data_IF_001237768054
#
_entry.id   IF_001237768054
#
_cell.length_a   1.000
_cell.length_b   1.000
_cell.length_c   1.000
_cell.angle_alpha   90.00
_cell.angle_beta   90.00
_cell.angle_gamma   90.00
#
_symmetry.space_group_name_H-M   'P 1'
#
loop_
_entity.id
_entity.type
_entity.pdbx_description
1 polymer ?
#
# COMPACT_ATOMS: atom_id res chain seq x y z
N UNK A 1 -6.42 18.01 -2.35
CA UNK A 1 -5.99 17.15 -2.06
C UNK A 1 -6.40 16.03 -2.68
N UNK A 2 -5.93 15.01 -3.91
CA UNK A 2 -6.72 14.15 -4.36
C UNK A 2 -6.72 13.50 -3.56
N UNK A 3 -8.10 12.58 -3.61
CA UNK A 3 -8.57 11.28 -2.59
C UNK A 3 -8.34 10.27 -3.33
N UNK A 4 -7.09 9.74 -2.26
CA UNK A 4 -6.17 8.43 -2.68
C UNK A 4 -7.24 7.01 -2.48
N UNK A 5 -8.40 7.19 -1.83
CA UNK A 5 -9.58 6.12 -1.52
C UNK A 5 -9.86 5.60 -3.07
N UNK A 6 -10.35 6.77 -3.41
CA UNK A 6 -11.08 6.88 -4.79
C UNK A 6 -10.40 6.57 -5.77
N UNK A 7 -9.06 6.81 -6.02
CA UNK A 7 -8.13 6.37 -6.97
C UNK A 7 -7.76 5.07 -7.14
N UNK A 8 -7.79 4.47 -5.68
CA UNK A 8 -7.49 3.12 -5.22
C UNK A 8 -8.38 2.32 -5.83
N UNK A 9 -9.77 2.51 -5.29
CA UNK A 9 -11.02 1.89 -5.35
C UNK A 9 -11.62 2.13 -7.11
N UNK A 10 -10.92 3.24 -7.65
CA UNK A 10 -11.41 3.10 -9.04
C UNK A 10 -9.94 2.17 -10.15
N UNK A 11 -8.90 2.09 -9.42
CA UNK A 11 -8.11 0.87 -9.95
C UNK A 11 -8.56 -0.37 -10.32
N UNK A 12 -8.79 -0.75 -8.68
CA UNK A 12 -9.23 -2.08 -8.09
C UNK A 12 -10.46 -2.60 -8.69
N UNK A 13 -11.25 -1.92 -9.11
CA UNK A 13 -12.60 -1.96 -10.08
C UNK A 13 -12.79 -2.73 -11.36
N UNK A 14 -11.24 -2.36 -11.94
CA UNK A 14 -11.22 -2.58 -13.25
C UNK A 14 -10.32 -4.01 -13.10
N UNK A 15 -10.00 -4.62 -12.10
CA UNK A 15 -9.03 -5.54 -11.88
C UNK A 15 -9.85 -6.78 -11.04
N UNK A 16 -10.36 -8.38 -12.14
CA UNK A 16 -10.75 -9.36 -11.79
C UNK A 16 -10.59 -9.43 -10.02
N UNK A 17 -12.23 -9.74 -9.28
CA UNK A 17 -12.03 -9.67 -7.34
C UNK A 17 -10.56 -10.17 -6.83
N UNK A 18 -10.58 -11.50 -7.90
CA UNK A 18 -9.55 -12.50 -7.48
C UNK A 18 -8.00 -12.21 -7.59
N UNK A 19 -7.61 -11.08 -8.26
CA UNK A 19 -6.06 -10.44 -8.34
C UNK A 19 -6.33 -9.11 -7.56
N UNK A 20 -7.06 -8.17 -7.09
CA UNK A 20 -7.28 -7.41 -6.55
C UNK A 20 -6.38 -7.21 -5.12
N UNK A 21 -6.12 -8.01 -4.44
CA UNK A 21 -5.41 -8.29 -3.19
C UNK A 21 -3.97 -8.37 -3.53
N UNK A 22 -3.23 -9.45 -5.03
CA UNK A 22 -2.24 -8.86 -5.06
C UNK A 22 -1.46 -8.17 -5.97
N UNK A 23 -2.90 -6.97 -6.64
CA UNK A 23 -2.49 -5.67 -7.33
C UNK A 23 -1.98 -4.84 -6.01
N UNK A 24 -2.85 -4.98 -5.15
CA UNK A 24 -2.43 -3.97 -3.48
C UNK A 24 -1.59 -4.66 -3.32
N UNK A 25 -0.90 -5.32 -2.91
CA UNK A 25 0.45 -6.70 -2.48
C UNK A 25 1.59 -5.76 -3.27
N UNK A 26 1.41 -5.51 -4.75
CA UNK A 26 2.30 -5.50 -5.12
C UNK A 26 2.90 -3.42 -5.43
N UNK A 27 1.51 -2.63 -4.79
CA UNK A 27 1.50 -1.57 -4.45
C UNK A 27 1.73 -0.87 -3.02
N UNK A 28 1.80 -2.01 -2.19
CA UNK A 28 2.65 -1.62 -1.01
C UNK A 28 4.10 -1.81 -0.86
N UNK A 29 4.43 -2.29 -2.11
CA UNK A 29 6.05 -2.34 -2.27
C UNK A 29 6.64 -1.11 -2.96
N UNK A 30 5.68 -0.46 -3.50
CA UNK A 30 6.04 0.97 -4.12
C UNK A 30 5.72 1.79 -2.98
N UNK A 31 4.55 1.81 -2.36
CA UNK A 31 4.66 2.89 -1.20
C UNK A 31 5.61 2.58 -0.24
N UNK A 32 6.51 1.10 -0.08
CA UNK A 32 7.91 0.93 1.29
C UNK A 32 9.05 1.58 0.41
N UNK A 33 8.97 2.02 -0.83
CA UNK A 33 10.14 2.47 -1.94
C UNK A 33 10.09 3.82 -1.48
N UNK A 34 8.76 4.36 -1.17
CA UNK A 34 8.26 5.84 -1.37
C UNK A 34 8.83 6.20 0.13
N UNK A 35 8.83 5.49 1.12
CA UNK A 35 9.00 5.42 2.71
C UNK A 35 10.40 5.43 2.39
N UNK A 36 11.01 4.59 2.58
CA UNK A 36 12.60 4.83 2.08
C UNK A 36 13.12 5.96 1.56
N UNK A 37 12.29 6.55 0.28
CA UNK A 37 12.68 7.69 0.13
C UNK A 37 12.82 8.68 0.50
N UNK A 38 11.60 9.09 1.63
CA UNK A 38 11.36 10.39 2.64
C UNK A 38 12.33 9.93 3.27
N UNK A 39 12.53 9.09 3.93
CA UNK A 39 13.87 8.86 5.23
C UNK A 39 15.24 9.33 4.99
N UNK A 40 15.37 8.57 4.07
CA UNK A 40 16.93 8.76 3.00
C UNK A 40 17.11 10.85 3.39
N UNK A 41 15.71 11.25 2.97
CA UNK A 41 16.22 13.04 2.70
C UNK A 41 15.39 14.03 3.61
N UNK A 42 14.55 13.02 4.74
CA UNK A 42 14.24 13.66 6.16
C UNK A 42 15.74 14.11 7.02
N UNK A 43 15.22 15.63 7.54
CA UNK A 43 16.91 15.76 8.69
C UNK A 43 16.39 15.25 9.82
N UNK A 44 15.54 15.14 10.67
CA UNK A 44 15.09 14.40 12.02
C UNK A 44 15.20 12.61 11.63
N UNK A 45 16.09 12.48 12.65
CA UNK A 45 16.25 10.94 12.66
C UNK A 45 15.58 10.22 13.19
N UNK A 46 14.74 10.59 14.07
CA UNK A 46 13.67 9.47 15.09
C UNK A 46 12.32 9.74 13.83
N UNK A 47 12.24 10.56 13.04
CA UNK A 47 11.05 10.63 11.34
C UNK A 47 11.92 9.41 10.74
N UNK A 48 13.41 9.76 10.59
CA UNK A 48 13.72 8.44 9.56
C UNK A 48 13.28 7.30 10.03
N UNK A 49 14.12 6.46 11.66
CA UNK A 49 13.15 5.41 11.35
C UNK A 49 11.77 5.36 11.52
N UNK A 50 11.37 5.83 11.95
CA UNK A 50 9.69 5.78 11.90
C UNK A 50 9.31 5.25 10.49
N UNK A 51 9.86 6.29 9.20
CA UNK A 51 9.72 5.96 8.04
C UNK A 51 9.92 4.77 7.54
N UNK A 52 11.10 4.22 7.97
CA UNK A 52 11.73 3.02 7.56
C UNK A 52 10.88 1.62 8.17
N UNK A 53 10.18 1.93 9.23
CA UNK A 53 9.29 0.91 10.27
C UNK A 53 8.20 1.01 9.02
N UNK A 54 7.91 2.02 8.81
CA UNK A 54 6.37 2.07 7.97
C UNK A 54 6.64 0.84 6.61
N UNK A 55 8.06 0.92 5.85
CA UNK A 55 8.44 1.00 4.55
C UNK A 55 8.80 -0.80 5.39
N UNK A 56 9.39 -1.56 6.20
CA UNK A 56 9.11 -2.50 6.90
C UNK A 56 7.76 -3.40 6.45
N UNK A 57 6.70 -2.17 7.60
CA UNK A 57 5.22 -3.12 7.42
C UNK A 57 4.93 -2.78 5.90
N UNK A 58 5.21 -2.57 4.86
CA UNK A 58 4.38 -2.61 3.76
C UNK A 58 4.95 -4.16 3.09
N UNK A 59 6.53 -3.78 3.06
CA UNK A 59 7.12 -5.03 2.63
C UNK A 59 6.71 -6.61 3.34
N UNK A 60 6.45 -6.52 4.84
CA UNK A 60 5.34 -7.58 5.55
C UNK A 60 3.96 -7.56 4.52
N UNK A 61 3.19 -6.79 4.98
CA UNK A 61 2.08 -6.96 3.87
C UNK A 61 2.14 -7.86 2.69
N UNK A 62 2.97 -6.86 1.38
CA UNK A 62 3.31 -7.49 0.39
C UNK A 62 4.10 -9.35 0.82
N UNK A 63 4.70 -9.81 1.32
CA UNK A 63 5.25 -10.37 1.46
C UNK A 63 3.90 -11.85 2.17
N UNK A 64 3.58 -11.45 2.97
CA UNK A 64 1.95 -12.10 3.92
C UNK A 64 0.97 -12.44 2.29
N UNK A 65 0.65 -11.52 1.73
CA UNK A 65 -0.04 -11.64 0.51
C UNK A 65 0.30 -12.33 -0.75
N UNK A 66 1.70 -12.24 -0.92
CA UNK A 66 2.44 -12.65 -1.96
C UNK A 66 2.01 -14.42 -1.45
N UNK A 67 2.68 -14.56 -0.69
CA UNK A 67 2.88 -16.47 -0.36
C UNK A 67 1.42 -16.88 -0.09
N UNK A 68 0.44 -16.37 -0.76
CA UNK A 68 -1.25 -17.07 -0.69
C UNK A 68 -0.88 -17.50 -2.14
N UNK A 69 0.22 -17.23 -2.84
CA UNK A 69 -0.17 -17.72 -4.15
C UNK A 69 1.63 -17.96 -4.84
N UNK A 70 2.01 -18.64 -5.14
CA UNK A 70 3.08 -19.44 -6.01
C UNK A 70 3.71 -18.74 -7.03
N UNK A 71 2.38 -18.23 -7.89
CA UNK A 71 2.98 -17.24 -9.50
C UNK A 71 2.63 -15.92 -9.08
N UNK A 72 2.86 -15.22 -7.48
CA UNK A 72 2.49 -13.89 -7.35
C UNK A 72 3.55 -12.93 -8.31
N UNK A 73 4.50 -12.97 -8.09
CA UNK A 73 5.35 -11.96 -8.96
C UNK A 73 4.82 -11.93 -10.63
N UNK A 74 4.96 -12.91 -11.27
CA UNK A 74 4.66 -12.97 -12.64
C UNK A 74 3.17 -12.80 -13.19
N UNK A 75 2.11 -13.07 -11.41
CA UNK A 75 0.36 -12.44 -12.03
C UNK A 75 0.95 -10.85 -11.82
N UNK A 76 1.78 -10.36 -10.87
CA UNK A 76 1.93 -8.88 -10.27
C UNK A 76 2.18 -8.34 -11.74
N UNK A 77 3.61 -8.59 -12.29
CA UNK A 77 4.13 -8.20 -13.32
C UNK A 77 2.98 -8.24 -14.91
N UNK A 78 2.25 -9.06 -15.02
CA UNK A 78 1.69 -8.82 -15.76
C UNK A 78 0.11 -7.94 -15.87
N UNK A 79 -0.36 -7.86 -14.03
CA UNK A 79 -1.09 -6.79 -13.82
C UNK A 79 -0.67 -5.58 -14.89
N UNK A 80 0.63 -5.09 -13.50
CA UNK A 80 1.35 -3.58 -14.18
C UNK A 80 1.71 -3.18 -15.56
N UNK A 81 2.18 -4.30 -16.62
CA UNK A 81 2.35 -4.29 -18.13
C UNK A 81 0.94 -3.78 -18.46
N UNK A 82 -0.36 -4.68 -18.02
CA UNK A 82 -1.71 -4.39 -18.51
C UNK A 82 -2.39 -3.48 -17.88
N UNK A 83 -1.59 -2.39 -16.97
CA UNK A 83 -1.92 -1.48 -16.38
C UNK A 83 -1.16 -0.10 -15.99
N UNK A 84 -0.26 -0.08 -17.38
CA UNK A 84 0.89 1.02 -16.99
C UNK A 84 0.88 2.62 -16.62
N UNK A 85 -0.53 2.86 -16.42
CA UNK A 85 -0.97 4.22 -15.70
C UNK A 85 -0.74 4.08 -14.42
N UNK A 86 -1.07 2.69 -13.66
CA UNK A 86 -0.98 2.85 -11.84
C UNK A 86 0.25 3.47 -12.03
N UNK A 87 1.46 2.63 -12.36
CA UNK A 87 2.95 3.41 -12.79
C UNK A 87 3.03 4.94 -12.43
N UNK A 88 2.80 5.37 -13.32
CA UNK A 88 2.39 6.41 -13.74
C UNK A 88 2.47 7.61 -12.59
N UNK A 89 0.95 6.81 -12.35
CA UNK A 89 -0.04 7.75 -11.36
C UNK A 89 0.86 7.61 -9.70
N UNK A 90 1.40 6.50 -9.76
CA UNK A 90 1.87 6.27 -8.00
C UNK A 90 3.25 7.09 -7.96
N UNK A 91 3.96 7.33 -9.40
CA UNK A 91 5.04 8.33 -9.74
C UNK A 91 4.32 9.53 -9.29
N UNK A 92 3.41 10.11 -9.98
CA UNK A 92 3.44 11.11 -10.56
C UNK A 92 2.26 12.21 -8.81
N UNK A 93 1.55 11.49 -8.33
CA UNK A 93 0.39 11.52 -7.58
C UNK A 93 1.20 12.37 -6.15
N UNK A 94 2.55 11.93 -5.96
CA UNK A 94 3.07 12.91 -4.85
C UNK A 94 4.12 14.23 -5.30
N UNK A 95 4.36 14.01 -6.93
CA UNK A 95 5.51 14.81 -7.13
C UNK A 95 5.06 16.09 -7.12
N UNK A 96 6.42 16.83 -6.75
CA UNK A 96 6.47 18.82 -6.27
C UNK A 96 5.24 18.97 -5.38
N UNK A 97 5.16 17.80 -4.21
CA UNK A 97 4.15 18.18 -3.52
C UNK A 97 5.29 18.67 -2.08
N UNK A 98 4.82 19.02 -0.91
CA UNK A 98 5.13 19.66 0.22
C UNK A 98 5.05 18.45 0.91
N UNK A 99 6.06 17.73 1.55
CA UNK A 99 6.28 16.55 2.19
C UNK A 99 4.92 16.17 3.48
N UNK A 100 4.60 17.36 4.05
CA UNK A 100 3.55 17.52 5.30
C UNK A 100 2.38 16.99 4.16
N UNK A 101 1.74 17.68 3.12
CA UNK A 101 0.80 17.21 1.97
C UNK A 101 1.19 15.70 1.69
N UNK A 102 1.77 15.20 1.48
CA UNK A 102 2.56 13.85 0.75
C UNK A 102 2.29 13.27 2.30
N UNK A 103 3.17 13.13 3.27
CA UNK A 103 2.15 12.24 4.36
C UNK A 103 0.81 12.41 5.00
N UNK A 104 0.39 13.71 4.79
CA UNK A 104 -1.45 13.57 4.49
C UNK A 104 -2.24 12.29 3.53
N UNK A 105 -1.79 12.67 2.71
CA UNK A 105 -1.99 11.72 1.45
C UNK A 105 -1.88 10.01 1.85
N UNK A 106 -0.62 9.75 2.21
CA UNK A 106 -0.23 8.37 2.09
C UNK A 106 -1.13 7.98 3.77
N UNK A 107 -1.23 9.05 4.72
CA UNK A 107 -2.05 8.62 5.91
C UNK A 107 -3.54 7.93 5.33
N UNK A 108 -3.88 8.64 4.11
CA UNK A 108 -5.49 8.10 3.95
C UNK A 108 -5.85 7.17 3.00
N UNK A 109 -4.27 6.73 1.75
CA UNK A 109 -3.98 5.69 1.52
C UNK A 109 -3.66 4.86 2.06
N UNK A 110 -2.71 5.09 3.74
CA UNK A 110 -3.12 3.32 4.42
C UNK A 110 -4.28 2.88 4.73
N UNK A 111 -5.12 4.43 5.29
CA UNK A 111 -6.45 3.91 5.69
C UNK A 111 -7.44 3.10 5.23
N UNK A 112 -7.38 3.54 3.60
CA UNK A 112 -7.85 3.14 2.52
C UNK A 112 -7.39 1.63 2.14
N UNK A 113 -6.31 1.23 2.71
CA UNK A 113 -5.37 0.22 2.14
C UNK A 113 -5.94 -1.01 3.28
N UNK A 114 -5.91 -0.32 5.08
CA UNK A 114 -6.89 -1.45 5.30
C UNK A 114 -7.87 -1.50 5.63
N UNK A 115 -8.94 -0.83 4.87
CA UNK A 115 -10.13 -0.78 4.68
C UNK A 115 -10.46 -2.01 3.96
N UNK A 116 -9.18 -1.98 2.54
CA UNK A 116 -9.27 -2.78 1.26
C UNK A 116 -9.24 -4.60 1.77
N UNK A 117 -8.43 -4.48 2.92
CA UNK A 117 -7.95 -5.75 2.77
C UNK A 117 -8.73 -6.73 4.05
N UNK A 118 -9.36 -5.71 4.77
CA UNK A 118 -10.93 -5.88 5.57
C UNK A 118 -11.64 -6.44 4.73
N UNK A 119 -12.16 -6.00 3.59
CA UNK A 119 -13.13 -6.45 2.55
C UNK A 119 -12.33 -7.35 1.63
N UNK A 120 -11.28 -7.50 1.95
CA UNK A 120 -10.95 -9.11 0.95
C UNK A 120 -10.97 -10.09 1.69
N UNK A 121 -10.55 -9.92 3.15
CA UNK A 121 -10.75 -11.15 4.08
C UNK A 121 -12.34 -11.24 4.30
N UNK A 122 -13.13 -10.46 4.38
CA UNK A 122 -14.75 -10.86 4.34
C UNK A 122 -14.67 -11.75 3.36
N UNK A 123 -14.49 -11.34 1.94
CA UNK A 123 -14.70 -12.06 0.62
C UNK A 123 -13.88 -13.39 0.73
N UNK A 124 -13.10 -13.55 1.55
CA UNK A 124 -12.19 -14.82 0.95
C UNK A 124 -13.01 -16.15 1.68
N UNK A 125 -13.34 -17.15 1.06
CA UNK A 125 -13.63 -18.73 1.42
C UNK A 125 -12.93 -19.26 2.23
N UNK A 126 -11.44 -19.27 1.88
CA UNK A 126 -10.54 -19.98 2.78
C UNK A 126 -10.17 -19.22 4.10
N UNK A 127 -10.41 -19.95 4.98
CA UNK A 127 -9.71 -19.14 6.53
C UNK A 127 -8.52 -18.91 6.86
N UNK A 128 -7.65 -19.58 6.19
CA UNK A 128 -5.73 -19.59 6.19
C UNK A 128 -5.84 -17.74 5.60
N UNK A 129 -6.55 -18.15 4.25
CA UNK A 129 -5.96 -16.63 3.44
C UNK A 129 -7.04 -15.15 4.33
N UNK A 130 -8.21 -15.73 4.64
CA UNK A 130 -9.21 -14.82 5.79
C UNK A 130 -7.85 -13.91 6.77
N UNK A 131 -7.61 -15.03 7.43
CA UNK A 131 -6.93 -14.77 8.54
C UNK A 131 -5.36 -13.99 8.29
N UNK A 132 -4.61 -14.16 7.14
CA UNK A 132 -4.04 -13.18 6.84
C UNK A 132 -3.82 -12.11 6.46
N UNK A 133 -5.23 -11.81 5.53
CA UNK A 133 -5.27 -10.63 4.91
C UNK A 133 -6.35 -9.79 6.07
N UNK A 134 -7.09 -10.71 6.97
CA UNK A 134 -7.36 -9.94 8.00
C UNK A 134 -5.88 -9.23 8.62
N UNK A 135 -4.56 -10.04 9.05
CA UNK A 135 -3.83 -9.30 9.48
C UNK A 135 -2.95 -8.09 8.80
N UNK A 136 -3.17 -7.99 7.80
CA UNK A 136 -2.43 -6.73 7.41
C UNK A 136 -3.31 -5.71 7.61
N UNK A 137 -4.16 -5.51 8.11
CA UNK A 137 -5.09 -3.89 8.09
C UNK A 137 -4.48 -3.54 9.55
N UNK A 138 -4.02 -4.08 10.50
CA UNK A 138 -3.19 -3.21 11.13
C UNK A 138 -1.98 -2.44 10.96
N UNK A 139 -1.30 -3.51 10.14
CA UNK A 139 -0.05 -2.75 9.73
C UNK A 139 -0.23 -1.30 8.93
N UNK A 140 -1.28 -1.65 8.12
CA UNK A 140 -1.49 0.16 7.48
C UNK A 140 -1.78 0.76 8.07
N UNK A 141 -2.77 0.09 9.01
CA UNK A 141 -2.70 2.03 10.79
C UNK A 141 -2.23 2.14 11.37
N UNK A 142 -1.12 1.38 11.68
CA UNK A 142 -0.05 1.84 12.43
C UNK A 142 1.05 2.93 11.29
N UNK A 143 0.92 2.42 10.36
CA UNK A 143 1.79 3.74 9.08
C UNK A 143 0.51 4.69 9.55
N UNK A 144 -0.48 4.39 9.48
CA UNK A 144 -1.39 5.71 9.36
C UNK A 144 -1.01 6.86 10.46
N UNK A 145 -1.34 6.30 11.45
CA UNK A 145 -1.41 6.95 12.63
C UNK A 145 0.03 7.87 12.98
N UNK A 146 1.34 6.95 12.73
CA UNK A 146 2.34 6.91 12.83
C UNK A 146 2.70 8.53 11.80
N UNK A 147 2.31 8.54 10.77
CA UNK A 147 2.12 9.38 9.45
C UNK A 147 1.39 10.84 9.83
N UNK A 148 0.17 10.29 10.51
CA UNK A 148 -0.26 11.12 11.44
C UNK A 148 -0.04 12.34 12.15
N UNK A 149 1.30 12.08 12.99
CA UNK A 149 1.70 12.51 14.58
C UNK A 149 2.98 13.52 13.43
N UNK A 150 3.00 13.37 12.07
CA UNK A 150 4.06 14.44 11.61
C UNK A 150 3.07 15.66 10.88
N UNK A 151 1.92 15.39 11.03
CA UNK A 151 1.13 16.78 10.58
C UNK A 151 0.90 17.38 11.69
#
# INVERSE_FOLDING_TARGET
IPNIAEILAGALRKIDPQLQPLLLAKLERLAAFRYRTWAKDHPDQSVKEGLLACADREEEIARRVESLNPNAVAIQDKLLTGNPELLDLNRTLFKDRPLKVQFAMQATGERAGAAAWKAFADGASDPSARELLQSCSPLEQENADFLQTLL
#
